data_IF_168148950022
#
_entry.id   IF_168148950022
#
_cell.length_a   1.000
_cell.length_b   1.000
_cell.length_c   1.000
_cell.angle_alpha   90.00
_cell.angle_beta   90.00
_cell.angle_gamma   90.00
#
_symmetry.space_group_name_H-M   'P 1'
#
loop_
_entity.id
_entity.type
_entity.pdbx_description
1 polymer ?
#
# COMPACT_ATOMS: atom_id res chain seq x y z
N UNK A 1 16.13 -4.23 7.12
CA UNK A 1 15.09 -3.77 5.79
C UNK A 1 14.22 -4.66 5.45
N UNK A 2 13.02 -4.79 5.72
CA UNK A 2 11.73 -5.58 4.94
C UNK A 2 11.22 -4.98 3.68
N UNK A 3 11.14 -5.35 2.34
CA UNK A 3 10.80 -4.70 1.54
C UNK A 3 9.42 -5.86 1.12
N UNK A 4 8.48 -5.90 0.76
CA UNK A 4 6.61 -6.75 0.37
C UNK A 4 6.39 -5.92 -1.21
N UNK A 5 6.37 -6.41 -1.72
CA UNK A 5 5.49 -5.92 -3.47
C UNK A 5 4.64 -6.83 -3.57
N UNK A 6 3.54 -6.07 -3.79
CA UNK A 6 2.07 -6.73 -4.68
C UNK A 6 2.53 -6.25 -5.85
N UNK A 7 2.42 -7.48 -7.03
CA UNK A 7 2.12 -7.64 -8.24
C UNK A 7 0.74 -8.21 -8.43
N UNK A 8 0.50 -7.84 -9.87
CA UNK A 8 -0.61 -8.39 -10.15
C UNK A 8 -1.46 -7.56 -11.33
N UNK A 9 -2.25 -7.84 -12.11
CA UNK A 9 -3.26 -7.44 -13.20
C UNK A 9 -3.88 -6.02 -12.91
N UNK A 10 -4.39 -5.06 -13.58
CA UNK A 10 -4.88 -4.04 -13.12
C UNK A 10 -6.30 -4.40 -12.60
N UNK A 11 -7.02 -3.78 -11.28
CA UNK A 11 -8.18 -4.38 -10.37
C UNK A 11 -7.97 -5.03 -9.58
N UNK A 12 -7.10 -5.71 -9.53
CA UNK A 12 -6.93 -6.98 -8.83
C UNK A 12 -6.75 -6.45 -7.04
N UNK A 13 -6.71 -5.47 -6.81
CA UNK A 13 -7.28 -5.31 -5.84
C UNK A 13 -5.48 -4.87 -4.86
N UNK A 14 -4.72 -4.64 -5.54
CA UNK A 14 -3.29 -4.05 -5.35
C UNK A 14 -3.41 -3.10 -4.13
N UNK A 15 -3.23 -2.11 -4.61
CA UNK A 15 -3.63 -1.20 -3.70
C UNK A 15 -4.22 -0.95 -2.29
N UNK A 16 -5.39 -1.62 -2.27
CA UNK A 16 -5.73 -1.65 -1.25
C UNK A 16 -5.68 -2.99 -0.21
N UNK A 17 -4.36 -3.76 -0.78
CA UNK A 17 -4.03 -4.73 -0.07
C UNK A 17 -2.45 -4.15 0.69
N UNK A 18 -1.58 -2.98 -0.17
CA UNK A 18 -0.81 -2.73 -0.03
C UNK A 18 -1.24 -1.51 1.34
N UNK A 19 -2.27 -0.84 1.20
CA UNK A 19 -2.57 0.38 2.15
C UNK A 19 -2.88 -0.03 3.49
N UNK A 20 -3.83 -1.01 3.63
CA UNK A 20 -4.19 -2.07 4.46
C UNK A 20 -2.72 -2.91 5.70
N UNK A 21 -1.80 -3.19 4.10
CA UNK A 21 -0.23 -4.12 5.21
C UNK A 21 0.52 -2.75 5.94
N UNK A 22 0.47 -1.67 5.21
CA UNK A 22 1.03 -0.79 5.66
C UNK A 22 0.37 -0.18 7.02
N UNK A 23 -0.89 0.39 7.00
CA UNK A 23 -1.45 0.63 8.43
C UNK A 23 -1.24 -0.56 9.06
N UNK A 24 -1.71 -2.17 8.99
CA UNK A 24 -1.09 -3.17 10.10
C UNK A 24 0.18 -2.99 10.43
N UNK A 25 1.32 -2.66 9.90
CA UNK A 25 2.85 -2.21 9.84
C UNK A 25 2.80 -1.34 11.11
N UNK A 26 2.25 -0.79 10.68
CA UNK A 26 2.38 0.82 11.67
C UNK A 26 1.95 0.73 12.81
N UNK A 27 0.77 0.12 12.88
CA UNK A 27 0.17 -0.57 13.78
C UNK A 27 0.43 -1.28 15.19
N UNK A 28 1.88 -1.94 14.75
CA UNK A 28 2.79 -2.89 15.08
C UNK A 28 4.04 -2.38 15.55
N UNK A 29 3.79 -1.06 15.56
CA UNK A 29 5.22 -0.47 16.08
C UNK A 29 6.22 -0.23 14.94
N UNK A 30 6.09 -0.83 13.59
CA UNK A 30 7.07 -0.70 12.66
C UNK A 30 7.09 0.78 12.34
N UNK A 31 8.41 1.02 11.75
CA UNK A 31 8.49 2.21 10.89
C UNK A 31 8.15 1.76 9.76
N UNK A 32 7.08 2.06 9.15
CA UNK A 32 6.20 2.02 8.01
C UNK A 32 6.30 3.18 6.57
N UNK A 33 6.70 2.42 5.47
CA UNK A 33 6.90 3.21 4.06
C UNK A 33 5.68 2.50 3.32
N UNK A 34 4.54 3.51 2.68
CA UNK A 34 3.97 2.91 1.62
C UNK A 34 4.36 3.39 0.45
N UNK A 35 4.41 3.27 -0.87
CA UNK A 35 4.30 3.64 -2.10
C UNK A 35 3.67 3.30 -3.39
N UNK A 36 3.24 3.74 -4.07
CA UNK A 36 2.44 3.08 -5.18
C UNK A 36 3.52 3.98 -6.89
N UNK A 37 3.90 3.06 -7.42
CA UNK A 37 5.02 3.48 -8.97
C UNK A 37 3.31 3.57 -10.12
N UNK A 38 2.11 3.39 -9.70
CA UNK A 38 1.10 3.78 -10.76
C UNK A 38 0.70 4.76 -10.87
N UNK A 39 0.07 5.27 -12.07
CA UNK A 39 -0.44 6.66 -12.49
C UNK A 39 -1.52 6.41 -11.72
N UNK A 40 -2.76 5.81 -10.89
CA UNK A 40 -3.73 6.14 -10.72
C UNK A 40 -3.16 6.53 -9.32
N UNK A 41 -4.36 7.08 -9.06
CA UNK A 41 -4.76 8.34 -7.61
C UNK A 41 -4.62 7.43 -6.79
N UNK A 42 -5.50 5.70 -6.71
CA UNK A 42 -5.93 4.70 -5.94
C UNK A 42 -5.50 4.99 -4.39
N UNK A 43 -3.73 5.22 -4.90
CA UNK A 43 -3.50 4.96 -2.85
C UNK A 43 -3.48 6.04 -1.94
N UNK A 44 -3.50 7.59 -3.17
CA UNK A 44 -4.26 8.72 -1.98
C UNK A 44 -5.50 8.39 -1.55
N UNK A 45 -6.56 8.17 -2.71
CA UNK A 45 -7.99 7.94 -2.41
C UNK A 45 -7.89 7.13 -1.59
N UNK A 46 -7.14 6.11 -0.87
CA UNK A 46 -7.68 5.08 0.02
C UNK A 46 -7.13 5.89 1.35
N UNK A 47 -6.26 6.71 1.36
CA UNK A 47 -6.37 6.87 2.57
C UNK A 47 -7.20 8.72 2.77
N UNK A 48 -7.49 8.99 1.94
CA UNK A 48 -8.30 10.25 1.36
C UNK A 48 -7.10 11.53 1.62
N UNK A 49 -6.59 11.58 1.00
CA UNK A 49 -5.16 12.43 0.83
C UNK A 49 -5.19 13.07 -1.16
#
# INVERSE_FOLDING_TARGET
MRIILYLGKGGVGKTTVAAATAVRSAELGYKTLVASTDIAHSLADSFDV
#
